data_IF_889653008663
#
_entry.id   IF_889653008663
#
_cell.length_a   1.000
_cell.length_b   1.000
_cell.length_c   1.000
_cell.angle_alpha   90.00
_cell.angle_beta   90.00
_cell.angle_gamma   90.00
#
_symmetry.space_group_name_H-M   'P 1'
#
loop_
_entity.id
_entity.type
_entity.pdbx_description
1 polymer ?
#
# COMPACT_ATOMS: atom_id res chain seq x y z
N UNK A 1 -0.46 -7.37 -2.89
CA UNK A 1 0.49 -6.35 -3.11
C UNK A 1 1.59 -7.11 -4.56
N UNK A 2 2.91 -7.20 -4.54
CA UNK A 2 3.85 -7.58 -5.56
C UNK A 2 3.36 -8.29 -6.58
N UNK A 3 1.59 -9.12 -7.06
CA UNK A 3 1.29 -9.30 -8.24
C UNK A 3 0.24 -8.20 -8.78
N UNK A 4 -0.23 -7.30 -7.99
CA UNK A 4 -0.80 -6.52 -8.41
C UNK A 4 -0.16 -5.27 -8.88
N UNK A 5 1.15 -5.34 -8.59
CA UNK A 5 1.78 -4.08 -8.95
C UNK A 5 2.68 -4.65 -10.06
N UNK A 6 3.21 -6.03 -10.09
CA UNK A 6 4.14 -5.89 -10.98
C UNK A 6 3.31 -6.65 -12.65
N UNK A 7 1.92 -6.56 -12.66
CA UNK A 7 0.89 -6.98 -13.82
C UNK A 7 0.54 -5.28 -14.32
N UNK A 8 1.46 -4.23 -13.42
CA UNK A 8 1.03 -3.01 -13.99
C UNK A 8 2.78 -2.43 -14.86
N UNK A 9 3.64 -2.79 -14.92
CA UNK A 9 5.11 -2.50 -15.02
C UNK A 9 4.92 -2.64 -16.70
N UNK A 10 4.31 -2.96 -17.75
CA UNK A 10 5.21 -3.42 -19.00
C UNK A 10 4.44 -2.46 -19.89
N UNK A 11 3.62 -1.20 -19.68
CA UNK A 11 3.12 -0.53 -20.41
C UNK A 11 3.32 0.72 -20.87
N UNK A 12 2.55 1.24 -22.46
CA UNK A 12 3.25 3.32 -22.29
C UNK A 12 2.35 3.71 -21.22
N UNK A 13 2.69 4.38 -20.89
CA UNK A 13 1.94 5.37 -19.67
C UNK A 13 0.90 6.01 -20.24
N UNK A 14 0.33 6.55 -21.28
CA UNK A 14 -1.14 6.76 -21.59
C UNK A 14 -2.19 5.69 -21.84
N UNK A 15 -1.26 4.18 -21.92
CA UNK A 15 -2.26 3.04 -21.64
C UNK A 15 -2.68 2.44 -20.08
N UNK A 16 -1.63 3.03 -19.55
CA UNK A 16 -1.71 2.88 -18.00
C UNK A 16 -2.63 3.80 -17.29
N UNK A 17 -2.96 4.48 -17.67
CA UNK A 17 -3.52 5.90 -17.00
C UNK A 17 -5.37 5.43 -17.39
N UNK A 18 -5.88 4.72 -18.36
CA UNK A 18 -6.68 3.97 -18.77
C UNK A 18 -6.94 3.23 -18.41
N UNK A 19 -6.09 2.20 -18.01
CA UNK A 19 -6.69 0.66 -17.46
C UNK A 19 -6.46 1.00 -15.90
N UNK A 20 -5.71 2.54 -15.22
CA UNK A 20 -5.84 2.98 -14.16
C UNK A 20 -6.99 3.45 -13.69
N UNK A 21 -7.76 3.97 -14.92
CA UNK A 21 -9.31 4.74 -14.57
C UNK A 21 -10.04 3.84 -14.37
N UNK A 22 -9.87 2.71 -15.29
CA UNK A 22 -11.24 1.57 -15.23
C UNK A 22 -11.00 1.00 -14.02
N UNK A 23 -9.90 0.51 -13.51
CA UNK A 23 -9.65 -0.55 -12.22
C UNK A 23 -10.03 0.61 -11.30
N UNK A 24 -10.04 1.78 -11.29
CA UNK A 24 -10.26 2.95 -10.07
C UNK A 24 -11.78 3.05 -9.87
N UNK A 25 -12.79 3.27 -10.92
CA UNK A 25 -14.23 3.08 -11.03
C UNK A 25 -14.86 1.93 -11.24
N UNK A 26 -13.59 0.68 -11.03
CA UNK A 26 -14.55 -0.40 -10.70
C UNK A 26 -14.21 -0.98 -8.97
N UNK A 27 -13.54 -0.21 -8.37
CA UNK A 27 -13.38 -0.25 -6.73
C UNK A 27 -14.40 0.61 -6.40
N UNK A 28 -14.32 1.95 -6.53
CA UNK A 28 -15.55 2.90 -6.38
C UNK A 28 -17.15 2.38 -6.73
N UNK A 29 -17.21 1.90 -5.35
CA UNK A 29 -18.46 1.02 -5.74
C UNK A 29 -19.80 1.99 -5.30
N UNK A 30 -19.68 3.00 -4.58
CA UNK A 30 -19.90 4.19 -4.64
C UNK A 30 -20.36 5.44 -5.18
N UNK A 31 -19.68 5.28 -6.32
CA UNK A 31 -19.57 6.10 -7.29
C UNK A 31 -18.87 7.53 -6.74
N UNK A 32 -18.30 7.73 -5.37
CA UNK A 32 -18.08 8.70 -4.47
C UNK A 32 -17.47 9.74 -5.84
N UNK A 33 -15.94 9.37 -6.41
CA UNK A 33 -14.83 9.19 -6.92
C UNK A 33 -13.70 9.66 -6.11
N UNK A 34 -13.86 8.77 -5.16
CA UNK A 34 -12.95 8.89 -4.27
C UNK A 34 -13.07 7.02 -3.52
N UNK A 35 -11.51 6.67 -3.24
CA UNK A 35 -11.51 5.26 -2.85
C UNK A 35 -11.70 4.93 -1.49
N UNK A 36 -12.77 4.58 -0.42
CA UNK A 36 -12.65 3.66 1.12
C UNK A 36 -11.79 3.27 1.27
N UNK A 37 -11.25 2.69 2.67
CA UNK A 37 -10.86 1.42 3.19
C UNK A 37 -11.97 0.53 2.53
N UNK A 38 -12.86 0.52 3.06
CA UNK A 38 -13.64 -0.84 2.24
C UNK A 38 -13.93 -1.07 1.04
N UNK A 39 -13.41 -0.45 0.12
CA UNK A 39 -13.57 -0.41 -1.39
C UNK A 39 -11.94 -1.07 -1.42
N UNK A 40 -11.19 -0.88 -1.03
CA UNK A 40 -9.93 -1.55 -1.60
C UNK A 40 -10.31 -2.94 -0.73
N UNK A 41 -10.52 -3.01 0.58
CA UNK A 41 -10.84 -4.61 1.15
C UNK A 41 -11.66 -5.17 0.50
N UNK A 42 -12.66 -4.70 -0.83
CA UNK A 42 -13.29 -5.43 -1.56
C UNK A 42 -12.43 -6.26 -2.49
N UNK A 43 -11.22 -6.15 -2.35
CA UNK A 43 -10.23 -7.06 -3.36
C UNK A 43 -9.59 -8.14 -2.32
N UNK A 44 -9.91 -9.57 -3.15
CA UNK A 44 -9.45 -10.82 -2.20
C UNK A 44 -8.47 -11.04 -1.85
N UNK A 45 -7.56 -10.14 -3.26
CA UNK A 45 -5.86 -10.19 -2.89
C UNK A 45 -5.61 -9.29 -1.52
N UNK A 46 -6.17 -8.39 -1.25
CA UNK A 46 -6.07 -7.44 -0.02
C UNK A 46 -6.32 -7.17 1.33
N UNK A 47 -7.58 -8.80 1.12
CA UNK A 47 -8.33 -8.86 2.66
C UNK A 47 -7.35 -9.37 3.63
N UNK A 48 -6.00 -10.20 3.19
CA UNK A 48 -5.56 -11.12 3.78
C UNK A 48 -4.32 -10.37 4.30
N UNK A 49 -3.87 -9.02 3.84
CA UNK A 49 -2.56 -8.37 3.68
C UNK A 49 -2.72 -6.98 4.85
N UNK A 50 -2.03 -7.00 5.71
CA UNK A 50 -2.06 -6.58 7.11
C UNK A 50 -1.46 -4.86 6.80
N UNK A 51 -1.19 -4.64 5.28
CA UNK A 51 -0.02 -3.90 5.10
C UNK A 51 -0.94 -2.95 4.29
N UNK A 52 -2.17 -3.47 4.04
CA UNK A 52 -3.09 -2.59 3.06
C UNK A 52 -3.58 -1.07 3.74
N UNK A 53 -3.89 -0.93 5.03
CA UNK A 53 -4.27 0.09 5.27
C UNK A 53 -3.22 1.21 5.35
N UNK A 54 -1.80 0.75 5.90
CA UNK A 54 -0.43 1.52 5.29
C UNK A 54 -0.22 1.76 3.67
N UNK A 55 -0.12 1.05 2.94
CA UNK A 55 -0.52 1.29 1.61
C UNK A 55 -1.48 2.72 1.16
N UNK A 56 -2.87 2.42 1.74
CA UNK A 56 -3.96 3.53 1.48
C UNK A 56 -3.91 5.14 2.17
N UNK A 57 -2.52 4.81 3.47
CA UNK A 57 -2.35 5.82 4.51
C UNK A 57 -1.20 6.53 3.38
N UNK A 58 -0.27 5.77 3.01
CA UNK A 58 0.52 6.80 1.93
C UNK A 58 0.32 7.05 0.89
N UNK A 59 -0.93 6.75 0.23
CA UNK A 59 -1.30 7.04 -1.23
C UNK A 59 -2.51 8.69 -0.79
N UNK A 60 -3.54 8.50 0.24
CA UNK A 60 -3.66 9.38 0.81
C UNK A 60 -3.09 10.35 1.27
N UNK A 61 -2.47 11.69 0.52
CA UNK A 61 -1.76 12.64 1.07
C UNK A 61 -2.43 13.78 1.70
N UNK A 62 -3.45 14.06 1.26
CA UNK A 62 -4.01 15.22 1.91
C UNK A 62 -5.03 14.65 3.81
N UNK A 63 -4.78 13.59 3.72
CA UNK A 63 -5.26 12.92 5.68
C UNK A 63 -6.51 13.26 5.46
N UNK A 64 -7.36 12.75 4.14
CA UNK A 64 -9.15 12.83 4.31
C UNK A 64 -9.64 11.33 4.42
N UNK A 65 -8.58 10.25 4.60
CA UNK A 65 -9.10 8.78 4.98
C UNK A 65 -9.48 8.08 3.92
N UNK A 66 -9.59 8.52 2.71
CA UNK A 66 -9.93 8.13 1.23
C UNK A 66 -8.49 8.43 0.55
N UNK A 67 -9.21 8.10 -0.79
CA UNK A 67 -7.79 7.92 -2.04
C UNK A 67 -8.40 8.65 -3.16
N UNK A 68 -8.02 9.55 -3.45
CA UNK A 68 -9.04 10.12 -5.11
C UNK A 68 -8.00 9.76 -6.34
N UNK A 69 -8.82 9.62 -7.24
CA UNK A 69 -7.91 9.53 -8.39
C UNK A 69 -6.57 9.94 -8.77
N UNK A 70 -6.15 10.92 -8.44
CA UNK A 70 -4.80 11.62 -8.10
C UNK A 70 -3.44 11.02 -7.85
N UNK A 71 -4.38 10.70 -6.11
CA UNK A 71 -3.72 9.84 -5.22
C UNK A 71 -3.50 8.43 -5.64
N UNK A 72 -4.56 8.26 -6.29
CA UNK A 72 -4.77 6.51 -6.79
C UNK A 72 -3.54 6.06 -7.85
N UNK A 73 -3.37 7.18 -8.96
CA UNK A 73 -2.29 7.22 -9.61
C UNK A 73 -0.98 7.59 -9.33
N UNK A 74 -0.62 8.68 -8.66
CA UNK A 74 0.59 8.93 -7.98
C UNK A 74 1.26 7.86 -7.00
N UNK A 75 0.30 6.96 -6.06
CA UNK A 75 0.61 5.70 -5.72
C UNK A 75 1.08 4.84 -6.53
N UNK A 76 0.17 4.51 -7.58
CA UNK A 76 0.93 3.40 -8.79
C UNK A 76 1.50 3.87 -9.27
N UNK A 77 2.08 4.55 -10.05
CA UNK A 77 3.42 5.49 -10.37
C UNK A 77 4.52 5.14 -9.71
N UNK A 78 4.21 5.10 -8.30
CA UNK A 78 5.54 4.94 -7.29
C UNK A 78 6.17 3.67 -7.23
N UNK A 79 5.05 2.32 -7.43
CA UNK A 79 5.92 1.31 -7.64
C UNK A 79 5.55 0.65 -8.97
N UNK A 80 5.23 1.32 -10.12
CA UNK A 80 5.61 0.79 -11.86
C UNK A 80 6.80 0.37 -11.14
N UNK A 81 7.35 -0.42 -12.45
CA UNK A 81 8.20 -1.57 -12.56
C UNK A 81 9.58 -0.63 -12.92
N UNK A 82 9.15 0.24 -13.60
CA UNK A 82 10.38 1.61 -13.74
C UNK A 82 10.94 2.03 -12.32
N UNK A 83 10.38 1.77 -11.50
CA UNK A 83 10.97 2.16 -10.23
C UNK A 83 12.38 1.82 -10.10
N UNK A 84 13.20 2.52 -9.60
CA UNK A 84 14.57 1.76 -9.40
C UNK A 84 14.61 1.08 -8.08
N UNK A 85 15.49 0.21 -8.19
CA UNK A 85 15.72 -0.47 -6.58
C UNK A 85 15.38 0.12 -5.31
N UNK A 86 16.17 1.47 -5.36
CA UNK A 86 16.39 2.41 -4.20
C UNK A 86 14.68 3.15 -4.34
N UNK A 87 13.50 3.34 -5.51
CA UNK A 87 12.33 3.90 -4.90
C UNK A 87 11.53 2.99 -4.11
N UNK A 88 11.98 1.51 -4.81
CA UNK A 88 11.21 0.27 -3.99
C UNK A 88 11.98 0.11 -2.62
N UNK A 89 12.85 0.74 -2.09
CA UNK A 89 13.18 0.61 -0.83
C UNK A 89 12.88 1.54 0.11
N UNK A 90 12.64 2.93 -0.25
CA UNK A 90 11.85 3.64 -0.30
C UNK A 90 10.55 4.00 0.44
N UNK A 91 9.72 3.44 -0.82
CA UNK A 91 8.17 2.76 -0.42
C UNK A 91 8.24 1.82 0.66
N UNK A 92 9.37 0.83 0.70
CA UNK A 92 9.20 0.09 1.98
C UNK A 92 9.14 0.53 3.26
N UNK A 93 9.73 1.59 3.40
CA UNK A 93 10.68 2.53 4.54
C UNK A 93 9.32 3.24 5.02
N UNK A 94 8.60 3.59 3.88
CA UNK A 94 7.50 4.46 3.96
C UNK A 94 6.57 4.00 4.79
N UNK A 95 6.18 2.20 4.61
CA UNK A 95 5.47 1.66 5.59
C UNK A 95 5.57 1.68 6.39
N UNK A 96 6.56 1.35 6.95
CA UNK A 96 7.35 1.26 8.35
C UNK A 96 7.58 2.70 9.21
N UNK A 97 7.84 3.70 8.38
CA UNK A 97 8.01 4.84 8.94
C UNK A 97 6.23 5.81 9.04
N UNK A 98 5.75 5.55 10.43
CA UNK A 98 4.36 5.74 10.60
C UNK A 98 3.88 7.30 10.77
N UNK A 99 4.74 8.33 11.06
CA UNK A 99 4.86 9.45 10.94
C UNK A 99 5.52 10.58 10.08
N UNK A 100 6.06 9.32 9.11
CA UNK A 100 6.93 10.36 8.11
C UNK A 100 7.55 11.12 8.46
N UNK A 101 8.34 11.19 9.73
CA UNK A 101 10.27 11.96 10.08
C UNK A 101 11.04 11.48 8.89
N UNK A 102 11.16 10.58 8.55
CA UNK A 102 11.90 10.13 7.63
C UNK A 102 12.64 8.60 8.32
N UNK A 103 12.49 8.33 9.42
CA UNK A 103 12.69 7.55 10.49
C UNK A 103 12.18 6.34 10.89
N UNK A 104 12.54 5.45 11.49
CA UNK A 104 11.79 3.94 11.68
C UNK A 104 12.09 3.98 12.81
N UNK A 105 11.46 4.58 14.07
CA UNK A 105 11.73 4.15 15.75
C UNK A 105 11.53 2.83 15.98
N UNK A 106 11.77 2.46 16.91
CA UNK A 106 11.41 1.11 17.62
C UNK A 106 10.09 1.02 18.12
N UNK A 107 9.29 2.36 18.28
CA UNK A 107 7.86 1.99 18.72
C UNK A 107 7.00 1.69 17.65
N UNK A 108 7.30 2.39 16.31
CA UNK A 108 6.67 2.42 14.79
C UNK A 108 6.85 0.84 14.32
N UNK A 109 8.63 -0.08 14.31
CA UNK A 109 8.87 -0.92 13.96
C UNK A 109 8.27 -2.20 14.72
N UNK A 110 7.71 -1.83 16.27
CA UNK A 110 6.95 -2.70 17.35
C UNK A 110 5.20 -2.60 16.16
N UNK A 111 5.27 -1.73 16.54
CA UNK A 111 3.65 -1.64 16.11
C UNK A 111 3.25 -2.78 14.46
N UNK A 112 4.06 -2.11 14.03
CA UNK A 112 4.41 -3.00 12.30
C UNK A 112 4.17 -4.20 12.91
N UNK A 113 5.13 -5.41 13.84
CA UNK A 113 4.96 -5.93 14.07
C UNK A 113 4.07 -6.89 15.11
N UNK A 114 3.50 -6.01 16.01
CA UNK A 114 2.34 -6.51 16.82
C UNK A 114 1.13 -6.40 15.81
N UNK A 115 0.19 -7.29 15.68
CA UNK A 115 -0.78 -7.29 15.06
C UNK A 115 -2.23 -7.12 15.50
N UNK A 116 -2.01 -7.82 16.73
CA UNK A 116 -3.12 -7.78 18.08
C UNK A 116 -3.42 -6.75 18.19
N UNK A 117 -2.21 -6.00 18.88
CA UNK A 117 -2.14 -5.00 19.22
C UNK A 117 -2.47 -5.11 20.91
N UNK A 118 -1.52 -6.35 21.48
CA UNK A 118 -1.59 -6.70 22.55
C UNK A 118 -0.38 -6.18 23.60
N UNK A 119 0.32 -5.51 22.75
CA UNK A 119 1.32 -4.75 23.31
C UNK A 119 3.00 -5.78 23.45
N UNK A 120 2.19 -6.60 23.24
CA UNK A 120 4.21 -7.72 22.68
C UNK A 120 4.35 -8.12 21.22
N UNK A 121 5.24 -9.13 21.28
CA UNK A 121 5.25 -9.51 19.40
C UNK A 121 5.22 -10.92 20.19
N UNK A 122 4.53 -11.76 19.40
CA UNK A 122 4.34 -13.42 19.68
C UNK A 122 5.13 -14.19 18.83
N UNK A 123 5.47 -15.24 18.76
CA UNK A 123 6.29 -15.99 17.72
C UNK A 123 5.67 -15.95 16.56
N UNK A 124 4.12 -15.84 16.68
CA UNK A 124 3.50 -16.18 15.20
C UNK A 124 3.24 -15.02 14.47
N UNK A 125 3.64 -13.66 14.98
CA UNK A 125 3.34 -12.56 14.87
C UNK A 125 4.82 -12.39 14.44
N UNK A 126 6.17 -12.85 14.78
CA UNK A 126 7.53 -12.63 14.13
C UNK A 126 7.32 -13.35 13.23
N UNK A 127 7.08 -14.74 12.47
CA UNK A 127 6.58 -15.45 12.03
C UNK A 127 6.20 -15.09 10.94
N UNK A 128 4.83 -14.05 10.94
CA UNK A 128 4.44 -13.25 9.74
C UNK A 128 4.93 -12.38 9.32
N UNK A 129 5.59 -11.90 9.76
CA UNK A 129 6.19 -10.61 9.34
C UNK A 129 7.63 -10.88 8.79
N UNK A 130 8.51 -11.94 9.19
CA UNK A 130 9.93 -12.70 8.96
C UNK A 130 9.37 -13.21 7.52
N UNK A 131 7.79 -13.94 7.47
CA UNK A 131 7.85 -14.58 6.07
C UNK A 131 7.53 -13.33 5.12
N UNK A 132 6.94 -12.36 5.36
CA UNK A 132 7.13 -10.65 4.59
C UNK A 132 8.23 -10.55 3.87
N UNK A 133 8.91 -11.13 3.63
CA UNK A 133 10.36 -11.09 3.12
C UNK A 133 10.11 -11.42 1.71
N UNK A 134 9.29 -10.86 0.80
CA UNK A 134 9.19 -10.96 -0.68
C UNK A 134 9.14 -9.26 -0.57
N UNK A 135 9.63 -8.36 -0.05
CA UNK A 135 9.68 -7.25 -0.71
C UNK A 135 10.96 -6.79 -0.84
N UNK A 136 11.84 -7.75 -1.51
CA UNK A 136 13.06 -7.70 -1.58
C UNK A 136 13.45 -8.84 -3.36
#
# INVERSE_FOLDING_TARGET
ISKLFSSIGNLPFVSEVRRLDKRFKKLDLDDSGELSVEEFMSLPELQQNPLVQRVIDIFDKDGNGEVDFSEFIEGVLQFSVKGTKEQRLHFAFRIYDLDNDGFISNGELFLTADTDGDGRVSFQEFCKVSQTKGVL
#
